data_IF_559719830268
#
_entry.id   IF_559719830268
#
_cell.length_a   1.000
_cell.length_b   1.000
_cell.length_c   1.000
_cell.angle_alpha   90.00
_cell.angle_beta   90.00
_cell.angle_gamma   90.00
#
_symmetry.space_group_name_H-M   'P 1'
#
loop_
_entity.id
_entity.type
_entity.pdbx_description
1 polymer ?
#
# COMPACT_ATOMS: atom_id res chain seq x y z
N UNK A 1 12.39 -0.70 -17.27
CA UNK A 1 12.54 -0.19 -16.07
C UNK A 1 12.20 -0.72 -15.08
N UNK A 2 12.36 -0.63 -13.76
CA UNK A 2 12.35 -1.42 -12.76
C UNK A 2 11.18 -0.27 -11.47
N UNK A 3 10.29 -0.80 -11.16
CA UNK A 3 9.36 -0.73 -9.87
C UNK A 3 9.78 -0.90 -8.32
N UNK A 4 10.28 -0.01 -7.78
CA UNK A 4 10.39 -0.14 -6.12
C UNK A 4 9.81 0.75 -5.77
N UNK A 5 8.91 -0.06 -4.76
CA UNK A 5 8.20 0.37 -3.27
C UNK A 5 8.53 0.65 -2.33
N UNK A 6 8.71 1.60 -1.43
CA UNK A 6 9.06 2.20 -0.12
C UNK A 6 8.03 2.10 0.68
N UNK A 7 8.09 1.21 1.80
CA UNK A 7 6.71 1.91 2.70
C UNK A 7 6.88 2.80 3.75
N UNK A 8 6.12 2.85 4.35
CA UNK A 8 6.04 4.06 5.47
C UNK A 8 7.64 4.02 6.50
N UNK A 9 7.91 2.73 6.81
CA UNK A 9 8.88 2.12 7.32
C UNK A 9 10.01 2.35 7.22
N UNK A 10 10.51 2.48 5.68
CA UNK A 10 11.53 3.14 5.09
C UNK A 10 11.77 4.43 4.96
N UNK A 11 10.50 4.89 4.96
CA UNK A 11 11.32 6.82 4.94
C UNK A 11 10.46 7.51 6.42
N UNK A 12 10.53 6.85 7.70
CA UNK A 12 9.56 7.02 8.60
C UNK A 12 10.64 8.07 9.53
N UNK A 13 12.32 8.34 9.17
CA UNK A 13 12.95 9.39 9.52
C UNK A 13 14.15 9.71 8.25
N UNK A 14 15.25 10.83 8.75
CA UNK A 14 15.93 11.09 8.08
C UNK A 14 17.48 10.01 7.48
N UNK A 15 17.51 8.99 8.57
CA UNK A 15 17.92 7.67 8.39
C UNK A 15 17.81 6.60 7.55
N UNK A 16 16.66 6.78 7.44
CA UNK A 16 15.71 5.82 6.63
C UNK A 16 15.34 6.47 5.06
N UNK A 17 15.15 7.65 5.04
CA UNK A 17 15.31 8.23 3.57
C UNK A 17 16.44 7.81 3.11
N UNK A 18 17.55 8.26 3.84
CA UNK A 18 19.44 7.92 3.19
C UNK A 18 19.56 6.53 3.43
N UNK A 19 18.62 5.88 3.89
CA UNK A 19 19.11 4.15 3.59
C UNK A 19 18.16 4.12 2.01
N UNK A 20 17.18 4.30 1.91
CA UNK A 20 16.63 4.61 0.66
C UNK A 20 17.62 4.12 -0.55
N UNK A 21 18.57 5.87 -0.61
CA UNK A 21 19.63 5.99 -1.44
C UNK A 21 20.65 4.95 -1.28
N UNK A 22 21.11 4.08 -0.44
CA UNK A 22 21.92 3.33 -0.19
C UNK A 22 21.44 2.12 -1.15
N UNK A 23 20.24 1.60 -0.59
CA UNK A 23 19.32 0.59 -1.38
C UNK A 23 19.44 0.63 -3.15
N UNK A 24 19.32 2.00 -3.27
CA UNK A 24 19.64 2.50 -4.93
C UNK A 24 20.65 2.47 -5.53
N UNK A 25 21.92 2.73 -4.55
CA UNK A 25 23.08 2.79 -5.21
C UNK A 25 23.37 0.81 -5.29
N UNK A 26 22.95 0.46 -4.39
CA UNK A 26 23.31 -1.29 -4.87
C UNK A 26 22.05 -1.93 -5.50
N UNK A 27 21.06 -1.70 -5.86
CA UNK A 27 20.64 -2.07 -6.47
C UNK A 27 20.31 -1.70 -8.01
N UNK A 28 21.00 -0.90 -8.07
CA UNK A 28 20.64 0.18 -9.82
C UNK A 28 19.91 0.90 -9.65
N UNK A 29 19.98 2.46 -9.97
CA UNK A 29 18.99 3.64 -9.63
C UNK A 29 18.17 4.01 -11.26
N UNK A 30 19.50 3.39 -12.12
CA UNK A 30 19.43 3.76 -13.70
C UNK A 30 17.71 3.22 -14.21
N UNK A 31 16.84 4.19 -14.54
CA UNK A 31 15.53 4.13 -15.63
C UNK A 31 14.54 2.97 -14.18
N UNK A 32 14.43 3.69 -13.00
CA UNK A 32 13.56 3.12 -12.24
C UNK A 32 12.21 3.77 -11.85
N UNK A 33 11.25 3.78 -11.53
CA UNK A 33 9.94 4.24 -10.21
C UNK A 33 10.16 4.11 -9.41
N UNK A 34 10.03 5.02 -8.61
CA UNK A 34 9.64 4.99 -6.97
C UNK A 34 8.18 5.02 -6.47
N UNK A 35 7.82 4.26 -5.71
CA UNK A 35 6.32 4.24 -5.34
C UNK A 35 6.58 4.92 -3.85
N UNK A 36 6.28 5.87 -3.35
CA UNK A 36 6.28 5.61 -1.91
C UNK A 36 5.02 6.11 -1.36
N UNK A 37 5.56 5.17 -0.18
CA UNK A 37 4.12 5.15 1.13
C UNK A 37 3.93 6.72 2.22
N UNK A 38 3.47 7.30 2.91
CA UNK A 38 3.48 8.47 3.73
C UNK A 38 4.33 7.68 4.90
N UNK A 39 5.11 8.94 5.58
CA UNK A 39 6.01 8.44 6.58
C UNK A 39 6.00 7.71 7.65
N UNK A 40 6.51 7.00 8.58
CA UNK A 40 5.89 6.30 9.67
C UNK A 40 4.68 6.03 9.86
N UNK A 41 3.72 6.32 10.35
CA UNK A 41 2.36 6.92 10.82
C UNK A 41 1.69 7.54 10.53
N UNK A 42 2.21 8.69 9.42
CA UNK A 42 1.48 10.04 9.19
C UNK A 42 0.53 9.60 8.59
N UNK A 43 -0.55 8.67 7.95
CA UNK A 43 -1.45 8.40 7.94
C UNK A 43 -2.59 8.32 8.51
N UNK A 44 -2.50 7.54 9.82
CA UNK A 44 -3.19 7.41 10.97
C UNK A 44 -2.99 8.94 11.69
N UNK A 45 -2.57 10.02 12.06
CA UNK A 45 -1.50 10.93 12.43
C UNK A 45 -3.01 12.15 11.54
N UNK A 46 -2.94 12.03 10.22
CA UNK A 46 -4.37 13.15 9.47
C UNK A 46 -5.53 12.00 8.90
N UNK A 47 -5.70 10.62 9.60
CA UNK A 47 -7.00 10.28 9.51
C UNK A 47 -7.44 11.13 11.01
N UNK A 48 -6.96 11.19 12.05
CA UNK A 48 -6.72 11.86 13.55
C UNK A 48 -7.51 13.13 13.06
N UNK A 49 -6.90 13.87 11.88
CA UNK A 49 -6.97 15.11 11.76
C UNK A 49 -8.23 15.42 11.10
N UNK A 50 -8.87 14.21 10.22
CA UNK A 50 -10.15 14.34 9.80
C UNK A 50 -11.55 14.05 10.84
N UNK A 51 -11.13 13.11 11.70
CA UNK A 51 -11.73 12.76 13.00
C UNK A 51 -12.36 13.89 13.83
N UNK A 52 -11.37 14.76 14.14
CA UNK A 52 -11.07 15.94 14.25
C UNK A 52 -11.80 17.39 14.01
N UNK A 53 -11.95 17.15 12.91
CA UNK A 53 -12.49 17.76 12.14
C UNK A 53 -14.03 17.68 11.79
N UNK A 54 -14.61 16.24 12.09
CA UNK A 54 -16.13 16.21 12.37
C UNK A 54 -16.54 16.07 13.25
N UNK A 55 -15.59 15.57 14.66
CA UNK A 55 -16.21 16.12 16.06
C UNK A 55 -16.09 17.94 16.46
N UNK A 56 -15.66 18.38 16.00
CA UNK A 56 -15.59 20.40 15.74
C UNK A 56 -14.48 20.34 16.78
N UNK A 57 -13.53 19.24 16.88
CA UNK A 57 -12.60 19.17 18.00
C UNK A 57 -11.43 20.12 17.23
N UNK A 58 -10.30 20.26 18.09
CA UNK A 58 -9.19 21.15 17.74
C UNK A 58 -8.31 20.23 16.82
N UNK A 59 -8.33 20.32 15.47
CA UNK A 59 -7.80 19.45 14.20
C UNK A 59 -5.91 20.22 14.08
N UNK A 60 -6.15 21.50 14.22
CA UNK A 60 -4.78 22.41 14.40
C UNK A 60 -3.92 22.39 14.90
N UNK A 61 -3.92 21.92 15.83
CA UNK A 61 -2.66 21.75 16.84
C UNK A 61 -2.69 20.26 16.25
N UNK A 62 -3.01 19.24 15.58
CA UNK A 62 -2.66 18.04 15.23
C UNK A 62 -1.70 18.14 14.00
N UNK A 63 -2.63 18.78 12.79
CA UNK A 63 -1.76 19.54 11.68
C UNK A 63 -0.53 19.94 11.88
N UNK A 64 -0.03 21.07 13.03
CA UNK A 64 0.95 21.56 13.15
C UNK A 64 2.05 20.73 13.57
N UNK A 65 1.66 19.47 15.04
CA UNK A 65 2.29 18.62 15.36
C UNK A 65 2.96 17.97 13.99
N UNK A 66 2.36 17.18 13.03
CA UNK A 66 2.77 16.46 11.87
C UNK A 66 3.43 17.43 11.12
N UNK A 67 3.31 18.42 10.87
CA UNK A 67 3.82 19.68 10.48
C UNK A 67 5.32 19.44 10.53
N UNK A 68 5.82 19.83 11.90
CA UNK A 68 6.78 19.68 12.52
C UNK A 68 7.83 18.43 12.77
N UNK A 69 7.01 17.18 12.70
CA UNK A 69 7.33 16.39 12.45
C UNK A 69 8.17 15.84 11.05
N UNK A 70 7.60 16.13 9.81
CA UNK A 70 8.25 16.35 8.39
C UNK A 70 9.49 17.01 8.47
N UNK A 71 9.33 18.42 9.18
CA UNK A 71 10.62 19.61 9.40
C UNK A 71 11.33 18.90 9.76
N UNK A 72 11.25 17.74 10.98
CA UNK A 72 12.10 17.43 11.85
C UNK A 72 13.24 16.48 10.94
N UNK A 73 11.81 15.59 10.35
CA UNK A 73 12.94 14.59 9.02
C UNK A 73 13.65 15.43 7.95
N UNK A 74 13.09 16.34 7.44
CA UNK A 74 14.02 17.25 6.56
C UNK A 74 15.19 18.06 7.08
N UNK A 75 15.02 18.62 8.36
CA UNK A 75 16.43 19.22 9.02
C UNK A 75 17.51 18.26 8.91
N UNK A 76 17.39 17.20 9.14
CA UNK A 76 18.10 15.61 9.15
C UNK A 76 18.91 15.49 7.64
N UNK A 77 18.20 15.83 6.97
CA UNK A 77 18.50 15.62 5.12
C UNK A 77 18.58 17.16 4.49
N UNK A 78 18.82 17.96 4.78
CA UNK A 78 18.57 19.45 3.97
C UNK A 78 19.18 20.25 4.93
N UNK A 79 20.29 21.07 4.24
CA UNK A 79 20.51 22.45 4.96
C UNK A 79 19.40 23.39 5.45
N UNK A 80 19.42 24.19 6.35
CA UNK A 80 18.49 25.03 6.92
C UNK A 80 17.86 25.96 6.19
N UNK A 81 18.52 26.38 5.00
CA UNK A 81 17.38 27.67 3.92
C UNK A 81 17.02 26.40 2.69
N UNK A 82 16.91 25.41 2.53
CA UNK A 82 16.50 24.41 1.82
C UNK A 82 14.87 24.97 1.11
N UNK A 83 14.73 24.74 0.44
CA UNK A 83 13.13 24.81 -0.31
C UNK A 83 11.82 24.56 -0.08
N UNK A 84 12.36 22.40 0.07
CA UNK A 84 11.60 21.92 0.83
C UNK A 84 11.39 22.28 1.93
N UNK A 85 11.56 23.23 2.90
CA UNK A 85 10.94 23.51 4.44
C UNK A 85 9.47 24.59 3.86
N UNK A 86 9.47 25.32 2.67
CA UNK A 86 8.81 26.13 1.92
C UNK A 86 7.53 25.27 1.59
N UNK A 87 7.92 24.01 0.49
CA UNK A 87 7.29 22.91 0.10
C UNK A 87 6.32 22.41 1.04
N UNK A 88 6.95 21.73 2.20
CA UNK A 88 6.76 21.00 3.45
C UNK A 88 5.07 21.83 3.92
N UNK A 89 5.58 23.15 4.15
CA UNK A 89 4.30 23.65 4.58
C UNK A 89 3.66 24.62 4.16
N UNK A 90 3.67 24.38 2.72
CA UNK A 90 2.67 24.80 1.52
C UNK A 90 1.35 23.56 1.65
N UNK A 91 2.15 22.83 1.97
CA UNK A 91 0.90 21.28 1.79
C UNK A 91 0.07 21.25 3.40
N UNK A 92 0.68 21.59 4.54
CA UNK A 92 0.15 21.63 5.48
C UNK A 92 -0.79 22.74 5.41
N UNK A 93 -0.66 24.00 4.67
CA UNK A 93 -1.40 25.25 4.92
C UNK A 93 -2.85 24.61 3.80
N UNK A 94 -2.62 23.89 2.45
CA UNK A 94 -3.40 23.12 1.99
C UNK A 94 -4.33 22.33 2.45
N UNK A 95 -3.98 21.59 3.66
CA UNK A 95 -4.68 21.04 4.24
C UNK A 95 -5.83 22.04 4.95
N UNK A 96 -5.47 22.40 5.52
CA UNK A 96 -6.04 23.88 6.26
C UNK A 96 -6.95 24.53 5.95
N UNK A 97 -6.69 24.71 4.75
CA UNK A 97 -7.24 25.69 3.60
C UNK A 97 -8.68 24.92 3.01
N UNK A 98 -8.23 23.71 2.84
CA UNK A 98 -9.20 22.60 2.27
C UNK A 98 -10.67 22.60 3.58
N UNK A 99 -9.93 22.25 4.76
CA UNK A 99 -10.59 22.35 5.93
C UNK A 99 -11.81 23.19 6.16
N UNK A 100 -11.03 24.32 6.08
CA UNK A 100 -11.66 25.76 6.88
C UNK A 100 -12.92 25.82 5.28
N UNK A 101 -12.74 25.29 4.37
CA UNK A 101 -13.72 25.85 3.26
C UNK A 101 -14.60 24.84 2.89
N UNK A 102 -14.48 23.37 3.28
CA UNK A 102 -15.10 22.55 2.86
C UNK A 102 -16.43 22.24 3.60
N UNK A 103 -17.55 22.07 2.65
CA UNK A 103 -18.86 22.08 2.88
C UNK A 103 -19.65 20.59 2.96
N UNK A 104 -18.69 19.56 2.73
CA UNK A 104 -19.31 17.98 1.66
C UNK A 104 -18.86 17.75 3.40
N UNK A 105 -20.43 17.12 3.68
CA UNK A 105 -20.48 16.26 4.55
C UNK A 105 -19.99 14.84 4.98
N UNK A 106 -19.47 14.15 3.61
CA UNK A 106 -18.86 13.12 3.32
C UNK A 106 -17.67 12.85 3.87
N UNK A 107 -17.71 12.07 4.66
CA UNK A 107 -16.25 11.96 5.52
C UNK A 107 -15.20 11.37 4.18
N UNK A 108 -15.73 10.08 3.81
CA UNK A 108 -14.87 9.31 2.98
C UNK A 108 -14.41 10.10 1.97
N UNK A 109 -15.07 11.26 1.37
CA UNK A 109 -14.20 12.20 0.77
C UNK A 109 -13.33 13.11 1.44
N UNK A 110 -13.67 13.69 2.38
CA UNK A 110 -12.58 14.82 3.04
C UNK A 110 -11.28 13.85 3.88
N UNK A 111 -11.69 12.33 4.10
CA UNK A 111 -10.35 11.50 4.15
C UNK A 111 -9.29 11.69 3.12
N UNK A 112 -9.64 11.37 1.98
CA UNK A 112 -8.99 10.91 1.13
C UNK A 112 -8.22 12.40 0.67
N UNK A 113 -9.38 13.67 1.08
CA UNK A 113 -8.35 15.10 0.22
C UNK A 113 -7.04 15.36 1.46
N UNK A 114 -7.87 14.96 2.88
CA UNK A 114 -6.70 14.74 3.63
C UNK A 114 -5.16 14.15 3.69
N UNK A 115 -5.73 12.70 4.09
CA UNK A 115 -5.03 11.64 4.19
C UNK A 115 -3.72 11.77 3.19
N UNK A 116 -4.19 12.23 1.61
CA UNK A 116 -3.11 11.84 0.48
C UNK A 116 -2.24 12.65 0.88
N UNK A 117 -2.44 13.80 1.25
CA UNK A 117 -0.82 14.72 2.01
C UNK A 117 0.41 13.90 2.50
N UNK A 118 0.04 12.91 3.06
CA UNK A 118 1.23 12.23 3.74
C UNK A 118 2.28 11.54 2.85
N UNK A 119 1.53 11.13 1.66
CA UNK A 119 2.03 10.04 0.64
C UNK A 119 2.88 11.36 -0.49
N UNK A 120 2.05 12.85 -0.83
CA UNK A 120 2.50 13.81 -1.20
C UNK A 120 3.75 14.23 -0.67
N UNK A 121 3.96 14.89 0.21
CA UNK A 121 5.08 15.42 1.66
C UNK A 121 5.98 14.50 1.36
N UNK A 122 6.19 12.81 1.72
CA UNK A 122 6.98 11.84 1.38
C UNK A 122 7.70 11.44 0.49
N UNK A 123 6.64 11.39 -1.01
CA UNK A 123 7.72 11.57 -1.78
C UNK A 123 8.25 12.58 -2.27
N UNK A 124 8.11 13.88 -2.17
CA UNK A 124 8.32 15.25 -2.65
C UNK A 124 9.67 15.10 -1.13
N UNK A 125 9.85 14.50 -0.26
CA UNK A 125 11.13 14.65 0.89
C UNK A 125 11.80 13.87 0.37
N UNK A 126 11.67 12.72 -0.19
CA UNK A 126 12.51 11.68 -0.67
C UNK A 126 13.19 12.50 -2.21
N UNK A 127 12.44 12.60 -3.17
CA UNK A 127 12.81 13.25 -4.48
C UNK A 127 14.06 14.69 -4.29
N UNK A 128 13.52 15.36 -3.49
CA UNK A 128 14.15 16.56 -3.13
C UNK A 128 15.45 15.65 -2.45
N UNK A 129 15.81 14.98 -1.41
CA UNK A 129 17.29 14.27 -0.94
C UNK A 129 17.99 13.41 -2.01
N UNK A 130 17.24 12.62 -2.92
CA UNK A 130 17.74 12.16 -3.92
C UNK A 130 18.30 12.99 -5.16
N UNK A 131 17.85 14.18 -5.06
CA UNK A 131 18.12 15.15 -6.16
C UNK A 131 19.62 15.95 -6.16
N UNK A 132 19.36 16.11 -4.75
CA UNK A 132 20.18 16.82 -3.58
C UNK A 132 21.98 15.86 -3.60
N UNK A 133 21.61 14.96 -3.29
CA UNK A 133 22.72 13.94 -3.77
C UNK A 133 23.28 13.24 -4.55
N UNK A 134 22.48 13.89 -5.93
CA UNK A 134 22.82 13.24 -7.71
C UNK A 134 22.20 12.43 -7.83
N UNK A 135 21.41 11.91 -7.26
CA UNK A 135 20.18 10.87 -7.86
C UNK A 135 19.29 11.16 -8.75
N UNK A 136 19.29 11.84 -9.68
CA UNK A 136 18.45 12.71 -10.17
C UNK A 136 17.19 12.12 -11.00
N UNK A 137 16.22 12.79 -10.60
CA UNK A 137 14.71 12.41 -10.53
C UNK A 137 13.96 13.59 -10.85
N UNK A 138 12.49 12.76 -11.58
CA UNK A 138 11.22 13.42 -11.68
C UNK A 138 10.18 13.55 -10.44
N UNK A 139 9.96 14.06 -10.05
CA UNK A 139 8.72 14.05 -9.17
C UNK A 139 7.80 13.84 -10.00
N UNK A 140 6.76 13.14 -9.13
CA UNK A 140 5.42 12.57 -10.28
C UNK A 140 4.12 12.97 -9.49
N UNK A 141 2.78 13.74 -9.39
CA UNK A 141 1.99 13.55 -9.20
C UNK A 141 1.53 12.22 -9.42
N UNK A 142 0.90 11.65 -8.97
CA UNK A 142 0.17 10.18 -9.13
C UNK A 142 -1.13 10.23 -9.69
N UNK A 143 -1.64 11.40 -9.23
CA UNK A 143 -3.29 12.14 -9.38
C UNK A 143 -3.70 12.24 -10.98
N UNK A 144 -2.30 12.61 -11.37
CA UNK A 144 -2.48 12.92 -12.81
C UNK A 144 -2.06 11.85 -14.06
N UNK A 145 -1.62 10.30 -13.34
CA UNK A 145 -1.74 9.32 -14.21
C UNK A 145 -2.55 8.09 -13.77
N UNK A 146 -2.81 8.32 -12.84
CA UNK A 146 -4.03 7.31 -12.09
C UNK A 146 -5.08 7.81 -11.61
N UNK A 147 -6.19 7.14 -12.40
CA UNK A 147 -7.52 7.52 -12.55
C UNK A 147 -8.29 6.53 -12.14
N UNK A 148 -9.23 6.88 -11.54
CA UNK A 148 -10.40 6.16 -10.62
C UNK A 148 -11.80 6.92 -10.65
N UNK A 149 -12.83 5.98 -10.10
CA UNK A 149 -14.14 5.94 -10.02
C UNK A 149 -14.13 7.35 -8.78
N UNK A 150 -15.13 7.52 -8.24
CA UNK A 150 -15.58 8.13 -7.18
C UNK A 150 -15.84 7.76 -6.26
N UNK A 151 -15.03 6.71 -5.76
CA UNK A 151 -15.39 5.68 -4.23
C UNK A 151 -14.45 6.00 -3.59
N UNK A 152 -14.76 7.08 -2.70
CA UNK A 152 -13.00 7.47 -1.91
C UNK A 152 -13.29 6.46 -0.78
N UNK A 153 -11.71 6.11 -1.01
CA UNK A 153 -11.39 5.13 0.17
C UNK A 153 -10.79 4.00 -0.22
N UNK A 154 -11.99 3.83 -1.51
CA UNK A 154 -11.52 1.97 -2.30
C UNK A 154 -11.48 2.58 -3.71
N UNK A 155 -10.95 3.44 -4.43
CA UNK A 155 -11.18 3.45 -5.46
C UNK A 155 -11.42 2.70 -6.45
N UNK A 156 -11.80 2.50 -7.66
CA UNK A 156 -11.75 1.50 -8.42
C UNK A 156 -10.85 1.62 -9.91
N UNK A 157 -9.72 1.67 -9.86
CA UNK A 157 -8.50 2.10 -11.06
C UNK A 157 -9.65 1.68 -12.44
N UNK A 158 -9.49 3.66 -13.19
CA UNK A 158 -9.79 2.99 -14.45
C UNK A 158 -8.84 2.70 -15.45
N UNK A 159 -8.84 1.38 -15.70
CA UNK A 159 -7.30 0.77 -16.33
C UNK A 159 -7.05 1.34 -18.06
N UNK A 160 -8.29 1.85 -18.69
CA UNK A 160 -7.91 2.86 -20.13
C UNK A 160 -7.28 4.13 -19.97
N UNK A 161 -7.51 4.73 -19.16
CA UNK A 161 -7.20 6.14 -18.98
C UNK A 161 -6.27 6.15 -18.22
N UNK A 162 -5.83 5.11 -17.27
CA UNK A 162 -4.28 5.50 -16.56
C UNK A 162 -3.30 4.40 -17.58
N UNK A 163 -3.29 4.21 -18.04
CA UNK A 163 -2.62 2.91 -19.35
C UNK A 163 -2.34 4.42 -20.15
N UNK A 164 -3.45 5.27 -20.75
CA UNK A 164 -2.75 6.09 -21.62
C UNK A 164 -2.00 7.39 -20.89
N UNK A 165 -1.94 7.08 -19.38
CA UNK A 165 -1.61 8.48 -19.12
C UNK A 165 0.13 8.10 -18.76
N UNK A 166 0.38 6.97 -18.35
CA UNK A 166 1.44 6.30 -17.93
C UNK A 166 2.35 6.07 -18.90
N UNK A 167 1.52 5.69 -19.97
CA UNK A 167 2.47 5.20 -21.31
C UNK A 167 2.75 6.65 -22.48
N UNK A 168 3.19 7.66 -21.79
CA UNK A 168 3.43 9.05 -21.94
C UNK A 168 4.85 9.36 -21.15
N UNK A 169 5.19 8.50 -19.89
CA UNK A 169 6.26 8.51 -19.03
C UNK A 169 7.38 8.19 -19.72
N UNK A 170 8.43 8.64 -20.14
CA UNK A 170 9.73 8.36 -21.18
C UNK A 170 10.04 7.38 -20.08
N UNK A 171 10.81 6.18 -20.24
CA UNK A 171 11.58 5.08 -19.94
C UNK A 171 12.54 4.86 -19.73
N UNK A 172 13.36 6.17 -20.05
CA UNK A 172 15.00 6.17 -19.62
C UNK A 172 15.27 6.82 -18.52
N UNK A 173 14.30 7.66 -17.47
CA UNK A 173 14.56 8.90 -16.94
C UNK A 173 13.60 8.07 -15.43
N UNK A 174 14.26 8.25 -13.95
CA UNK A 174 13.75 8.09 -13.04
C UNK A 174 12.83 8.65 -12.47
N UNK A 175 11.81 8.50 -11.83
CA UNK A 175 10.86 8.83 -11.38
C UNK A 175 10.16 8.47 -9.89
N UNK A 176 10.24 9.54 -9.05
CA UNK A 176 9.59 9.55 -7.63
C UNK A 176 8.08 9.86 -7.77
N UNK A 177 7.05 9.10 -7.13
CA UNK A 177 5.75 9.12 -6.83
C UNK A 177 5.27 8.67 -5.81
N UNK A 178 3.59 8.97 -5.78
CA UNK A 178 2.74 9.00 -4.31
C UNK A 178 2.31 7.55 -4.85
N UNK A 179 2.48 6.76 -3.41
CA UNK A 179 1.81 5.44 -3.50
C UNK A 179 0.29 5.62 -3.37
N UNK A 180 -0.57 4.84 -2.93
CA UNK A 180 -1.73 4.93 -2.55
C UNK A 180 -3.34 5.57 -2.79
N UNK A 181 -2.85 6.83 -4.04
CA UNK A 181 -3.94 7.86 -4.76
C UNK A 181 -4.02 7.87 -5.76
N UNK A 182 -4.57 8.20 -6.40
CA UNK A 182 -5.13 8.60 -7.90
C UNK A 182 -6.49 9.77 -7.88
N UNK A 183 -6.67 10.42 -9.04
CA UNK A 183 -8.25 11.05 -8.75
C UNK A 183 -8.89 10.62 -9.59
N UNK A 184 -10.02 11.29 -9.31
CA UNK A 184 -11.47 10.85 -10.41
C UNK A 184 -11.68 12.33 -10.76
N UNK A 185 -12.76 12.20 -12.18
CA UNK A 185 -12.68 12.68 -13.23
C UNK A 185 -12.78 14.70 -12.69
N UNK A 186 -12.93 14.87 -11.80
CA UNK A 186 -12.99 16.35 -11.49
C UNK A 186 -11.93 16.27 -10.71
N UNK A 187 -10.80 15.44 -10.60
CA UNK A 187 -9.09 15.75 -10.15
C UNK A 187 -9.48 15.83 -8.25
N UNK A 188 -10.69 15.41 -8.01
CA UNK A 188 -10.70 15.32 -6.08
C UNK A 188 -9.50 13.72 -6.04
N UNK A 189 -8.82 13.88 -4.92
CA UNK A 189 -7.74 12.48 -5.10
C UNK A 189 -9.03 11.59 -4.24
N UNK A 190 -8.68 10.21 -4.50
CA UNK A 190 -9.23 8.82 -4.32
C UNK A 190 -8.22 8.01 -3.83
N UNK A 191 -8.30 8.07 -2.58
CA UNK A 191 -7.71 7.04 -2.07
C UNK A 191 -8.04 5.25 -2.31
N UNK A 192 -6.98 4.54 -2.74
CA UNK A 192 -7.10 3.04 -3.14
C UNK A 192 -7.25 1.67 -2.16
N UNK A 193 -7.63 2.47 -0.90
CA UNK A 193 -8.05 1.26 -0.05
C UNK A 193 -6.59 0.76 0.52
N UNK A 194 -6.78 0.02 1.12
CA UNK A 194 -5.95 -0.97 1.82
C UNK A 194 -4.64 -1.65 0.83
N UNK A 195 -3.30 -1.25 1.95
CA UNK A 195 -2.74 -1.51 0.64
C UNK A 195 -1.97 -0.92 -0.61
N UNK A 196 -3.00 0.27 -0.58
CA UNK A 196 -3.07 0.94 -1.48
C UNK A 196 -1.81 1.10 -2.55
N UNK A 197 -0.32 1.40 -1.77
CA UNK A 197 0.74 2.11 -2.29
C UNK A 197 1.27 0.76 -2.72
N UNK A 198 0.92 -0.80 -2.38
CA UNK A 198 1.57 -1.92 -3.17
C UNK A 198 1.05 -2.02 -4.34
N UNK A 199 -0.40 -1.57 -4.39
CA UNK A 199 -1.23 -1.76 -5.60
C UNK A 199 -0.79 -1.02 -6.51
N UNK A 200 -0.24 0.70 -6.44
CA UNK A 200 0.31 1.76 -6.86
C UNK A 200 1.45 1.02 -7.65
N UNK A 201 2.48 0.76 -7.00
CA UNK A 201 3.48 0.05 -7.43
C UNK A 201 2.93 -1.16 -8.77
N UNK A 202 2.39 -1.59 -8.33
CA UNK A 202 1.95 -2.64 -9.22
C UNK A 202 0.62 -2.12 -10.63
N UNK A 203 0.39 -0.86 -10.63
CA UNK A 203 -0.66 -0.59 -11.61
C UNK A 203 0.60 0.41 -12.75
N UNK A 204 1.77 0.99 -11.85
CA UNK A 204 3.00 1.45 -12.71
C UNK A 204 3.68 0.80 -13.68
N UNK A 205 3.94 -0.61 -12.60
CA UNK A 205 4.22 -2.01 -13.43
C UNK A 205 3.77 -2.63 -14.45
N UNK A 206 2.63 -2.87 -14.52
CA UNK A 206 1.59 -3.21 -15.19
C UNK A 206 2.10 -2.30 -16.30
N UNK A 207 1.52 -1.11 -16.63
CA UNK A 207 1.26 -0.09 -17.47
C UNK A 207 2.62 -0.08 -17.80
N UNK A 208 3.69 0.28 -17.40
CA UNK A 208 5.10 0.65 -17.72
C UNK A 208 6.03 -1.04 -18.68
N UNK A 209 4.88 -1.73 -18.37
CA UNK A 209 5.39 -3.18 -18.90
C UNK A 209 6.90 -3.41 -18.56
N UNK A 210 6.92 -3.16 -16.69
CA UNK A 210 8.05 -3.03 -15.84
C UNK A 210 9.38 -4.74 -15.90
N UNK A 211 10.46 -4.19 -16.00
CA UNK A 211 10.86 -5.78 -15.77
C UNK A 211 10.95 -6.39 -14.98
N UNK A 212 10.61 -5.79 -13.43
CA UNK A 212 10.71 -6.38 -12.20
C UNK A 212 9.71 -5.63 -11.52
N UNK A 213 9.36 -5.85 -10.75
CA UNK A 213 8.61 -4.97 -9.09
C UNK A 213 9.05 -5.75 -8.00
N UNK A 214 9.72 -4.68 -7.06
CA UNK A 214 10.31 -4.44 -5.62
C UNK A 214 9.44 -3.95 -4.68
N UNK A 215 8.93 -4.64 -3.65
CA UNK A 215 8.49 -4.06 -2.34
C UNK A 215 9.46 -4.20 -1.12
N UNK A 216 10.61 -3.22 -0.98
CA UNK A 216 11.16 -2.54 0.37
C UNK A 216 10.60 -2.84 1.47
N UNK A 217 10.74 -4.09 2.40
CA UNK A 217 10.22 -4.17 4.07
C UNK A 217 11.27 -3.94 4.51
N UNK A 218 10.73 -4.19 6.16
CA UNK A 218 11.80 -4.35 7.43
C UNK A 218 12.25 -6.25 7.61
N UNK A 219 11.27 -7.10 6.45
CA UNK A 219 11.57 -7.96 7.35
C UNK A 219 12.41 -8.66 5.40
N UNK A 220 12.96 -9.87 5.99
CA UNK A 220 14.30 -10.51 4.82
C UNK A 220 13.26 -10.61 3.15
N UNK A 221 11.65 -11.10 3.74
CA UNK A 221 11.26 -11.63 2.48
C UNK A 221 10.04 -12.01 2.73
N UNK A 222 9.36 -13.50 2.11
CA UNK A 222 8.26 -14.36 2.61
C UNK A 222 8.71 -15.40 3.54
N UNK A 223 8.01 -15.21 4.55
CA UNK A 223 8.79 -16.50 5.18
C UNK A 223 7.45 -17.84 5.66
N UNK A 224 8.46 -19.10 6.06
CA UNK A 224 7.43 -19.85 6.15
C UNK A 224 6.18 -20.16 7.03
N UNK A 225 6.60 -19.26 8.03
CA UNK A 225 5.71 -18.65 9.17
C UNK A 225 5.93 -17.36 9.56
N UNK A 226 5.17 -16.40 10.86
CA UNK A 226 5.43 -15.49 11.50
C UNK A 226 6.51 -16.00 12.44
N UNK A 227 7.81 -15.13 12.35
CA UNK A 227 8.72 -15.47 13.42
C UNK A 227 8.41 -14.94 14.59
N UNK A 228 7.20 -14.18 14.83
CA UNK A 228 7.21 -13.99 16.11
C UNK A 228 6.05 -14.77 16.88
N UNK A 229 5.94 -15.66 16.26
CA UNK A 229 4.55 -16.50 16.57
C UNK A 229 5.18 -18.19 16.80
N UNK A 230 6.43 -18.24 15.59
CA UNK A 230 7.25 -19.66 15.04
C UNK A 230 8.23 -19.40 15.16
N UNK A 231 8.98 -20.86 15.97
CA UNK A 231 9.94 -20.85 16.06
C UNK A 231 10.85 -21.47 14.56
N UNK A 232 11.82 -21.46 13.87
CA UNK A 232 12.40 -22.06 13.01
C UNK A 232 11.88 -21.78 11.79
N UNK A 233 11.30 -20.57 11.37
CA UNK A 233 10.71 -20.40 10.16
C UNK A 233 11.87 -20.27 9.17
N UNK A 234 11.79 -20.29 7.86
CA UNK A 234 12.64 -20.30 7.07
C UNK A 234 12.00 -19.14 5.75
N UNK A 235 13.20 -18.90 5.24
CA UNK A 235 13.11 -17.52 3.88
C UNK A 235 12.09 -18.52 2.57
N UNK A 236 11.51 -18.19 2.17
CA UNK A 236 10.98 -18.78 1.03
C UNK A 236 11.81 -17.97 -0.18
N UNK A 237 12.76 -18.60 -0.95
CA UNK A 237 13.47 -18.26 -2.12
C UNK A 237 12.68 -17.83 -3.03
N UNK A 238 11.63 -19.06 -3.32
CA UNK A 238 10.52 -18.27 -4.31
C UNK A 238 9.09 -18.94 -3.72
N UNK A 239 8.19 -18.08 -4.61
CA UNK A 239 6.72 -18.53 -3.99
C UNK A 239 6.07 -18.22 -5.52
N UNK A 240 4.90 -19.61 -6.02
CA UNK A 240 4.17 -18.98 -7.51
C UNK A 240 3.04 -17.72 -6.92
N UNK A 241 2.39 -17.09 -7.65
CA UNK A 241 1.28 -16.27 -7.32
C UNK A 241 0.25 -16.55 -6.92
N UNK A 242 0.02 -18.15 -6.87
CA UNK A 242 -1.52 -18.45 -6.30
C UNK A 242 -0.76 -18.94 -5.09
N UNK A 243 0.40 -19.29 -4.55
CA UNK A 243 0.82 -19.54 -3.21
C UNK A 243 0.58 -18.21 -2.69
N UNK A 244 1.45 -17.21 -3.31
CA UNK A 244 1.17 -16.39 -2.75
C UNK A 244 -0.67 -15.31 -2.39
N UNK A 245 -1.03 -15.70 -3.15
CA UNK A 245 -2.60 -14.79 -2.99
C UNK A 245 -3.46 -15.83 -1.89
N UNK A 246 -2.96 -17.52 -2.04
CA UNK A 246 -3.50 -18.17 -0.69
C UNK A 246 -3.07 -17.62 0.35
N UNK A 247 -1.71 -17.43 0.83
CA UNK A 247 -0.97 -17.23 1.87
C UNK A 247 -1.57 -15.79 2.79
N UNK A 248 -1.75 -15.15 1.88
CA UNK A 248 -2.90 -13.48 1.79
C UNK A 248 -3.89 -13.61 2.11
N UNK A 249 -4.72 -14.37 1.48
CA UNK A 249 -6.36 -14.71 1.88
C UNK A 249 -6.19 -15.50 3.33
N UNK A 250 -5.46 -16.71 3.93
CA UNK A 250 -5.19 -17.08 5.30
C UNK A 250 -4.57 -16.01 6.00
N UNK A 251 -3.99 -14.78 5.77
CA UNK A 251 -3.84 -13.90 6.89
C UNK A 251 -1.88 -13.48 6.83
N UNK A 252 -1.25 -14.04 5.96
CA UNK A 252 -0.02 -13.63 5.92
C UNK A 252 0.21 -12.04 5.14
N UNK A 253 0.41 -10.98 6.11
CA UNK A 253 0.48 -9.83 5.84
C UNK A 253 1.55 -9.16 5.03
N UNK A 254 2.34 -10.10 4.11
CA UNK A 254 3.24 -9.61 3.59
C UNK A 254 2.96 -9.01 1.83
N UNK A 255 1.80 -9.69 1.35
CA UNK A 255 1.21 -8.93 0.07
C UNK A 255 -0.45 -8.97 0.17
N UNK A 256 -0.52 -8.03 -0.61
CA UNK A 256 -2.28 -8.01 -1.07
C UNK A 256 -2.52 -8.60 -2.07
N UNK A 257 -4.02 -9.68 -2.78
CA UNK A 257 -4.24 -9.80 -4.24
C UNK A 257 -4.19 -8.72 -4.89
N UNK A 258 -4.79 -7.99 -4.44
CA UNK A 258 -4.42 -6.74 -5.62
C UNK A 258 -3.57 -6.38 -6.23
N UNK A 259 -2.10 -6.60 -5.16
CA UNK A 259 -0.94 -5.97 -6.30
C UNK A 259 -0.42 -7.12 -7.32
N UNK A 260 -0.87 -8.43 -6.61
CA UNK A 260 -0.75 -9.99 -7.11
C UNK A 260 -1.13 -9.93 -8.48
N UNK A 261 -2.56 -9.01 -8.90
CA UNK A 261 -3.33 -9.49 -9.99
C UNK A 261 -2.70 -8.94 -10.97
N UNK A 262 -2.42 -7.41 -11.27
CA UNK A 262 -2.10 -6.98 -12.90
C UNK A 262 -0.31 -7.67 -13.22
N UNK A 263 -0.26 -7.95 -11.74
CA UNK A 263 1.36 -8.38 -12.14
C UNK A 263 1.58 -9.67 -12.69
N UNK A 264 0.52 -10.74 -12.13
CA UNK A 264 0.36 -12.00 -12.78
C UNK A 264 0.04 -11.80 -14.40
N UNK A 265 -0.83 -10.97 -14.30
CA UNK A 265 -1.47 -10.71 -16.41
C UNK A 265 -0.71 -10.33 -16.91
N UNK A 266 1.18 -9.75 -16.69
CA UNK A 266 1.75 -9.65 -17.33
C UNK A 266 3.23 -10.56 -16.85
N UNK A 267 2.83 -11.09 -16.11
CA UNK A 267 3.95 -12.02 -15.87
C UNK A 267 5.13 -11.63 -15.44
N UNK A 268 4.95 -10.00 -14.93
CA UNK A 268 6.07 -9.42 -14.27
C UNK A 268 6.55 -10.24 -12.86
N UNK A 269 8.00 -10.01 -12.80
CA UNK A 269 8.57 -10.88 -11.65
C UNK A 269 8.38 -9.77 -10.64
N UNK A 270 7.89 -10.55 -9.30
CA UNK A 270 7.68 -9.76 -8.07
C UNK A 270 8.72 -10.23 -7.02
N UNK A 271 9.20 -9.00 -6.30
CA UNK A 271 10.35 -9.84 -4.96
C UNK A 271 9.93 -8.41 -4.11
N UNK A 272 9.69 -9.52 -2.91
CA UNK A 272 9.89 -9.18 -1.64
C UNK A 272 11.37 -9.01 -0.96
N UNK A 273 12.42 -8.30 -0.64
CA UNK A 273 13.60 -8.00 -0.17
C UNK A 273 13.22 -6.86 0.88
N UNK A 274 14.47 -6.92 1.95
CA UNK A 274 14.73 -6.43 3.28
C UNK A 274 15.46 -4.90 2.98
N UNK A 275 14.70 -3.77 3.57
CA UNK A 275 15.50 -2.15 2.68
C UNK A 275 16.85 -2.00 3.97
N UNK A 276 16.66 -2.76 4.89
CA UNK A 276 17.76 -3.32 6.08
C UNK A 276 19.13 -3.72 5.50
N UNK A 277 18.96 -5.00 4.32
CA UNK A 277 19.90 -5.86 4.11
C UNK A 277 19.60 -5.91 2.74
N UNK A 278 20.00 -4.95 1.81
CA UNK A 278 19.65 -4.94 0.52
C UNK A 278 20.23 -5.48 -0.70
N UNK A 279 21.45 -6.55 0.27
CA UNK A 279 22.00 -7.41 -1.08
C UNK A 279 21.60 -9.04 -0.94
N UNK A 280 20.99 -9.20 0.23
CA UNK A 280 20.09 -10.47 0.21
C UNK A 280 19.28 -10.63 -0.51
N UNK A 281 18.77 -11.58 -1.08
CA UNK A 281 18.30 -11.87 -2.57
C UNK A 281 16.99 -12.01 -2.27
N UNK A 282 16.26 -12.22 -1.14
CA UNK A 282 14.75 -12.07 -0.70
C UNK A 282 13.82 -12.65 -1.38
N UNK A 283 12.40 -12.77 -1.44
CA UNK A 283 11.55 -13.72 -2.04
C UNK A 283 10.70 -13.21 -3.36
N UNK A 284 11.28 -14.28 -4.47
CA UNK A 284 11.05 -14.04 -5.68
C UNK A 284 9.43 -14.52 -5.87
N UNK A 285 8.42 -13.79 -6.05
CA UNK A 285 7.21 -14.01 -6.11
C UNK A 285 6.97 -14.22 -8.25
N UNK A 286 6.73 -15.66 -8.68
CA UNK A 286 6.48 -15.32 -10.07
C UNK A 286 5.94 -16.62 -10.61
N UNK A 287 5.75 -16.85 -11.86
CA UNK A 287 5.64 -18.64 -12.32
C UNK A 287 6.68 -19.43 -11.51
N UNK A 288 6.36 -20.48 -11.27
CA UNK A 288 6.62 -21.66 -10.72
C UNK A 288 7.64 -22.53 -11.85
N UNK A 289 8.77 -22.50 -11.35
CA UNK A 289 9.38 -23.22 -12.31
C UNK A 289 9.65 -24.65 -11.45
N UNK A 290 9.28 -24.83 -10.04
CA UNK A 290 9.39 -26.38 -8.97
C UNK A 290 8.50 -26.34 -8.78
N UNK A 291 8.30 -27.66 -8.19
CA UNK A 291 7.00 -28.28 -7.67
C UNK A 291 7.03 -28.84 -6.22
N UNK A 292 8.40 -27.76 -5.59
CA UNK A 292 8.83 -28.24 -4.17
C UNK A 292 8.12 -27.35 -3.36
N UNK A 293 6.94 -28.07 -2.95
CA UNK A 293 5.89 -27.30 -1.61
C UNK A 293 6.75 -27.35 -0.62
N UNK A 294 6.94 -26.11 0.45
CA UNK A 294 7.33 -26.05 1.21
C UNK A 294 6.27 -25.75 2.30
N UNK A 295 6.02 -26.21 3.27
CA UNK A 295 5.07 -26.17 4.24
C UNK A 295 5.04 -24.49 4.98
N UNK A 296 3.83 -24.14 4.84
CA UNK A 296 3.84 -22.79 5.51
C UNK A 296 2.63 -22.21 6.44
N UNK A 297 3.01 -21.76 7.73
CA UNK A 297 2.24 -21.85 8.86
C UNK A 297 1.47 -20.29 8.83
N UNK A 298 0.22 -20.20 8.58
CA UNK A 298 -0.38 -19.03 8.75
C UNK A 298 -1.48 -19.39 10.23
N UNK A 299 -1.13 -18.03 11.42
CA UNK A 299 -1.84 -17.79 11.89
C UNK A 299 -3.03 -16.15 12.08
N UNK A 300 -3.97 -16.78 11.90
CA UNK A 300 -4.73 -16.12 11.93
C UNK A 300 -6.14 -16.08 13.60
N UNK A 301 -5.58 -14.65 14.26
CA UNK A 301 -6.24 -14.37 15.89
C UNK A 301 -7.47 -13.78 15.55
N UNK A 302 -7.87 -14.09 16.87
CA UNK A 302 -9.20 -13.71 17.41
C UNK A 302 -10.45 -14.01 16.04
N UNK A 303 -10.65 -15.53 15.47
CA UNK A 303 -11.54 -15.27 15.28
C UNK A 303 -12.65 -16.14 16.31
N UNK A 304 -14.29 -16.26 15.12
CA UNK A 304 -15.01 -16.80 16.10
C UNK A 304 -15.67 -17.54 15.57
N UNK A 305 -15.79 -19.06 15.55
CA UNK A 305 -16.54 -20.25 15.29
C UNK A 305 -17.71 -20.59 15.58
N UNK A 306 -18.25 -20.16 14.21
CA UNK A 306 -20.13 -19.92 13.94
C UNK A 306 -20.37 -21.06 13.56
N UNK A 307 -21.15 -22.53 14.76
CA UNK A 307 -21.71 -23.68 14.46
C UNK A 307 -22.98 -23.58 13.63
N UNK A 308 -23.84 -23.18 12.83
CA UNK A 308 -25.21 -24.11 12.32
C UNK A 308 -25.58 -25.22 12.07
N UNK A 309 -27.16 -25.39 12.86
CA UNK A 309 -27.61 -26.53 12.78
C UNK A 309 -28.97 -26.50 12.76
N UNK A 310 -29.16 -28.15 12.04
CA UNK A 310 -30.74 -28.33 11.77
C UNK A 310 -31.47 -28.85 12.91
N UNK A 311 -32.62 -28.41 13.65
CA UNK A 311 -33.06 -28.75 14.79
C UNK A 311 -33.86 -29.90 14.49
N UNK A 312 -33.87 -30.42 13.59
CA UNK A 312 -34.75 -31.43 12.98
C UNK A 312 -33.87 -32.25 11.94
N UNK A 313 -33.24 -32.10 12.29
CA UNK A 313 -31.79 -33.26 11.33
C UNK A 313 -32.25 -33.18 9.60
N UNK A 314 -32.61 -32.17 9.07
CA UNK A 314 -33.00 -31.83 8.07
C UNK A 314 -31.73 -31.47 7.17
N UNK A 315 -31.06 -31.97 6.14
CA UNK A 315 -29.98 -31.67 5.06
C UNK A 315 -29.69 -30.15 4.91
N UNK A 316 -28.88 -29.71 6.06
CA UNK A 316 -28.32 -28.67 5.00
C UNK A 316 -28.60 -28.16 3.69
N UNK A 317 -29.65 -27.67 2.93
CA UNK A 317 -29.82 -27.52 1.35
C UNK A 317 -29.28 -26.13 0.71
N UNK A 318 -28.75 -25.91 -0.18
CA UNK A 318 -29.06 -24.20 -0.91
C UNK A 318 -29.98 -23.26 -0.42
N UNK A 319 -31.25 -23.80 0.12
CA UNK A 319 -31.68 -22.64 0.37
C UNK A 319 -31.15 -21.82 1.51
N UNK A 320 -30.59 -23.01 2.84
CA UNK A 320 -30.37 -22.77 3.93
C UNK A 320 -28.90 -21.53 4.05
N UNK A 321 -27.76 -22.36 3.08
CA UNK A 321 -26.74 -21.31 2.88
C UNK A 321 -27.22 -20.35 2.13
N UNK A 322 -28.23 -19.49 1.31
CA UNK A 322 -28.46 -18.84 0.60
C UNK A 322 -29.20 -17.74 1.66
N UNK A 323 -29.71 -18.16 2.53
CA UNK A 323 -30.18 -17.51 4.22
C UNK A 323 -29.26 -17.14 4.76
N UNK A 324 -28.14 -18.12 4.90
CA UNK A 324 -27.50 -17.61 6.14
C UNK A 324 -25.95 -16.60 4.96
N UNK A 325 -25.87 -16.85 4.47
CA UNK A 325 -24.57 -15.86 3.54
C UNK A 325 -25.53 -14.47 3.30
N UNK A 326 -26.84 -14.56 3.06
CA UNK A 326 -27.41 -13.54 2.86
C UNK A 326 -27.04 -12.36 3.83
N UNK A 327 -27.97 -13.40 5.20
CA UNK A 327 -27.89 -12.38 6.65
C UNK A 327 -26.12 -12.10 6.95
N UNK A 328 -25.16 -12.96 7.00
CA UNK A 328 -23.54 -12.57 6.65
C UNK A 328 -23.58 -11.18 6.22
N UNK A 329 -24.13 -11.35 4.83
CA UNK A 329 -23.95 -10.60 3.64
C UNK A 329 -23.89 -8.84 4.37
N UNK A 330 -25.43 -9.05 4.69
CA UNK A 330 -26.70 -7.83 5.55
C UNK A 330 -25.80 -7.49 6.45
N UNK A 331 -25.11 -8.20 7.57
CA UNK A 331 -24.27 -7.55 8.18
C UNK A 331 -22.73 -7.52 8.31
N UNK A 332 -22.47 -7.67 7.46
CA UNK A 332 -20.68 -7.14 6.69
C UNK A 332 -19.58 -8.07 7.08
N UNK A 333 -20.35 -9.06 8.11
CA UNK A 333 -19.53 -10.22 8.85
C UNK A 333 -18.90 -11.11 7.68
N UNK A 334 -17.78 -10.91 7.33
CA UNK A 334 -16.76 -11.86 6.45
C UNK A 334 -16.53 -13.16 6.99
N UNK A 335 -16.35 -14.41 6.13
CA UNK A 335 -16.43 -15.75 6.56
C UNK A 335 -14.95 -16.22 6.14
N UNK A 336 -13.72 -16.53 7.07
CA UNK A 336 -12.89 -17.07 6.65
C UNK A 336 -12.24 -18.52 6.11
N UNK A 337 -13.47 -19.75 6.99
CA UNK A 337 -13.16 -20.48 6.65
C UNK A 337 -14.57 -20.80 6.47
N UNK A 338 -15.01 -22.43 6.12
CA UNK A 338 -16.11 -22.87 5.78
C UNK A 338 -15.79 -24.31 5.44
N UNK A 339 -16.47 -24.94 6.50
CA UNK A 339 -16.71 -26.64 6.32
C UNK A 339 -18.56 -27.13 7.05
N UNK A 340 -19.26 -27.71 5.99
CA UNK A 340 -20.41 -27.84 5.64
C UNK A 340 -20.14 -29.96 5.36
N UNK A 341 -21.31 -29.93 6.13
CA UNK A 341 -21.91 -31.58 6.93
C UNK A 341 -23.36 -31.34 6.16
N UNK A 342 -23.53 -32.78 6.34
CA UNK A 342 -25.53 -32.96 5.93
C UNK A 342 -26.13 -32.30 6.54
N UNK A 343 -25.99 -31.64 8.31
CA UNK A 343 -26.90 -31.46 9.21
C UNK A 343 -25.93 -30.02 9.89
N UNK A 344 -24.81 -29.66 9.55
CA UNK A 344 -24.02 -28.64 9.85
C UNK A 344 -23.57 -27.81 9.20
N UNK A 345 -23.40 -26.44 9.06
CA UNK A 345 -22.31 -25.47 8.36
C UNK A 345 -21.36 -24.91 9.64
N UNK A 346 -20.20 -25.17 9.79
CA UNK A 346 -19.19 -24.33 10.53
C UNK A 346 -18.85 -22.95 9.93
N UNK A 347 -18.60 -22.31 10.41
CA UNK A 347 -18.47 -20.74 9.44
C UNK A 347 -17.31 -20.24 10.68
#
# INVERSE_FOLDING_TARGET
>A
MKVYKFGGASVKDAESVKNVALVLETQGFEKCLLVVSAMGKTTNALEKVVEFYFKKQDYQSEIETIKQNHIGIAKGLFSDNHAVFGEISLFFDDIDSFLRRNKSPNYNFVYDQVVSCGEMISSKILSEYLNEIQFFNHWLDARDYIKTDSNYREGIVNWQETEQNIAKLDKINCYVTQGFIGSETNNFTVTLGREGSDYTAAIFAYCLNADEMTIWKDVPGVMTGDPRKFENVELLSHISYEEAIEMAYYGASVIHPKTLQPLKQKNIPFYVKSFVEPKKPGTKVGISENNELTESYILKENQTLLNVETRDFSFIAEDHMSLIFKLLAKYKIKVSLMQNSAISLAL
#
